data_IF_674712735763
#
_entry.id   IF_674712735763
#
_cell.length_a   1.000
_cell.length_b   1.000
_cell.length_c   1.000
_cell.angle_alpha   90.00
_cell.angle_beta   90.00
_cell.angle_gamma   90.00
#
_symmetry.space_group_name_H-M   'P 1'
#
loop_
_entity.id
_entity.type
_entity.pdbx_description
1 polymer ?
#
# COMPACT_ATOMS: atom_id res chain seq x y z
N UNK A 1 -10.82 -4.19 -47.52
CA UNK A 1 -11.28 -5.04 -46.70
C UNK A 1 -10.37 -5.69 -45.39
N UNK A 2 -8.80 -6.30 -46.06
CA UNK A 2 -7.98 -7.32 -45.24
C UNK A 2 -7.07 -6.22 -44.16
N UNK A 3 -6.91 -4.58 -44.14
CA UNK A 3 -6.38 -3.69 -43.57
C UNK A 3 -7.59 -3.82 -42.53
N UNK A 4 -8.80 -3.63 -42.49
CA UNK A 4 -9.62 -3.66 -41.40
C UNK A 4 -9.27 -4.50 -40.68
N UNK A 5 -9.24 -5.24 -40.89
CA UNK A 5 -8.78 -7.09 -39.95
C UNK A 5 -7.51 -6.77 -39.06
N UNK A 6 -6.26 -6.50 -39.85
CA UNK A 6 -4.95 -6.28 -39.63
C UNK A 6 -5.12 -5.16 -38.48
N UNK A 7 -6.00 -4.22 -38.43
CA UNK A 7 -6.06 -3.54 -37.67
C UNK A 7 -6.65 -3.69 -36.61
N UNK A 8 -8.00 -4.12 -36.47
CA UNK A 8 -8.47 -4.87 -35.58
C UNK A 8 -7.69 -5.76 -34.65
N UNK A 9 -7.08 -6.28 -35.52
CA UNK A 9 -5.92 -7.53 -34.67
C UNK A 9 -5.37 -6.95 -34.08
N UNK A 10 -4.17 -6.01 -34.77
CA UNK A 10 -3.47 -5.08 -33.70
C UNK A 10 -3.83 -4.26 -32.67
N UNK A 11 -5.12 -3.88 -32.63
CA UNK A 11 -5.48 -3.22 -31.59
C UNK A 11 -6.20 -4.18 -30.28
N UNK A 12 -6.35 -5.28 -30.51
CA UNK A 12 -6.57 -6.07 -29.86
C UNK A 12 -5.48 -6.70 -29.13
N UNK A 13 -4.77 -6.59 -30.20
CA UNK A 13 -2.98 -7.30 -29.26
C UNK A 13 -2.59 -6.06 -28.35
N UNK A 14 -2.51 -5.06 -28.91
CA UNK A 14 -1.87 -3.91 -28.00
C UNK A 14 -3.19 -4.01 -26.53
N UNK A 15 -4.13 -3.83 -26.55
CA UNK A 15 -4.62 -3.99 -25.76
C UNK A 15 -4.82 -5.13 -24.86
N UNK A 16 -4.55 -6.28 -24.96
CA UNK A 16 -3.94 -8.06 -24.54
C UNK A 16 -2.63 -7.23 -22.99
N UNK A 17 -1.61 -6.70 -24.41
CA UNK A 17 -0.04 -6.48 -23.69
C UNK A 17 -1.09 -5.25 -22.48
N UNK A 18 -1.20 -4.25 -22.88
CA UNK A 18 -1.93 -3.34 -21.65
C UNK A 18 -2.56 -4.23 -20.21
N UNK A 19 -3.63 -4.84 -20.37
CA UNK A 19 -4.10 -5.57 -19.12
C UNK A 19 -3.13 -6.47 -18.66
N UNK A 20 -1.91 -6.94 -19.22
CA UNK A 20 -0.68 -7.77 -18.63
C UNK A 20 0.27 -7.18 -17.94
N UNK A 21 0.24 -5.96 -18.53
CA UNK A 21 1.63 -4.69 -17.95
C UNK A 21 1.37 -4.29 -16.29
N UNK A 22 -0.30 -4.74 -16.18
CA UNK A 22 -0.91 -4.09 -14.66
C UNK A 22 0.58 -4.73 -13.86
N UNK A 23 1.95 -4.19 -13.22
CA UNK A 23 2.05 -4.87 -11.48
C UNK A 23 0.79 -4.23 -10.39
N UNK A 24 0.42 -5.53 -10.29
CA UNK A 24 -0.49 -5.54 -9.29
C UNK A 24 0.33 -5.02 -7.71
N UNK A 25 0.48 -4.11 -7.56
CA UNK A 25 0.97 -3.36 -6.16
C UNK A 25 0.19 -3.95 -5.51
N UNK A 26 0.15 -4.84 -4.72
CA UNK A 26 -0.36 -5.11 -3.02
C UNK A 26 -0.03 -3.53 -2.21
N UNK A 27 -1.52 -3.22 -1.53
CA UNK A 27 -1.52 -2.22 -1.01
C UNK A 27 -1.50 -3.09 0.82
N UNK A 28 -0.82 -2.62 1.54
CA UNK A 28 -1.02 -2.78 3.06
C UNK A 28 -1.69 -1.72 3.82
N UNK A 29 -2.17 -1.97 4.52
CA UNK A 29 -2.35 -0.74 6.19
C UNK A 29 -2.06 -1.08 7.44
N UNK A 30 -1.72 -0.07 8.00
CA UNK A 30 -1.10 -0.23 9.46
C UNK A 30 -1.97 1.18 10.02
N UNK A 31 -1.88 0.38 11.59
CA UNK A 31 -2.38 1.88 12.45
C UNK A 31 -1.29 3.25 12.56
N UNK A 32 -1.53 4.21 12.50
CA UNK A 32 -0.93 5.40 12.69
C UNK A 32 -0.63 5.81 14.16
N UNK A 33 0.14 5.49 15.08
CA UNK A 33 0.27 5.72 16.47
C UNK A 33 0.50 7.02 16.67
N UNK A 34 0.89 8.14 15.76
CA UNK A 34 1.37 9.58 15.77
C UNK A 34 0.13 10.23 15.39
N UNK A 35 -0.94 9.69 14.86
CA UNK A 35 -2.45 10.49 14.69
C UNK A 35 -2.91 10.94 15.96
N UNK A 36 -3.42 11.67 16.41
CA UNK A 36 -4.10 12.28 17.90
C UNK A 36 -5.29 12.06 17.48
N UNK A 37 -5.76 11.87 18.30
CA UNK A 37 -7.73 12.36 19.03
C UNK A 37 -8.07 11.81 17.56
N UNK A 38 -9.70 11.67 17.15
CA UNK A 38 -10.53 11.04 16.48
C UNK A 38 -10.15 11.69 14.80
N UNK A 39 -10.21 10.59 13.76
CA UNK A 39 -9.95 11.09 12.36
C UNK A 39 -11.13 11.24 11.99
N UNK A 40 -11.00 12.86 11.40
CA UNK A 40 -12.38 13.20 10.89
C UNK A 40 -11.32 13.88 9.30
N UNK A 41 -10.49 13.40 9.04
CA UNK A 41 -10.14 13.90 7.74
C UNK A 41 -9.37 12.65 6.89
N UNK A 42 -9.37 12.26 5.85
CA UNK A 42 -8.73 11.34 5.10
C UNK A 42 -7.22 12.19 4.97
N UNK A 43 -7.94 13.40 3.98
CA UNK A 43 -6.32 14.24 4.27
C UNK A 43 -5.31 14.46 5.21
N UNK A 44 -5.52 14.88 6.28
CA UNK A 44 -4.88 15.12 7.82
C UNK A 44 -4.41 13.85 7.91
N UNK A 45 -4.91 12.72 7.93
CA UNK A 45 -4.34 11.31 7.88
C UNK A 45 -3.16 10.97 6.98
N UNK A 46 -3.89 10.91 5.63
CA UNK A 46 -2.80 11.07 4.74
C UNK A 46 -1.45 11.70 4.81
N UNK A 47 -1.34 13.10 5.35
CA UNK A 47 -0.23 13.73 5.48
C UNK A 47 0.51 13.17 6.43
N UNK A 48 0.09 13.10 7.93
CA UNK A 48 0.56 12.33 8.87
C UNK A 48 1.33 11.17 9.10
N UNK A 49 0.37 10.40 7.78
CA UNK A 49 1.62 9.03 7.25
C UNK A 49 2.40 9.34 6.26
N UNK A 50 2.35 10.33 6.26
CA UNK A 50 3.99 10.61 4.96
C UNK A 50 4.64 11.02 5.81
N UNK A 51 4.74 12.35 6.70
CA UNK A 51 5.04 13.33 7.66
C UNK A 51 5.98 12.05 8.37
N UNK A 52 5.36 11.26 9.05
CA UNK A 52 6.06 10.35 9.98
C UNK A 52 6.40 8.56 9.25
N UNK A 53 6.84 8.91 7.89
CA UNK A 53 6.93 7.85 7.05
C UNK A 53 6.62 6.93 7.17
N UNK A 54 5.75 6.38 7.72
CA UNK A 54 4.67 5.21 7.94
C UNK A 54 4.23 4.82 6.39
N UNK A 55 3.46 5.43 5.52
CA UNK A 55 3.18 5.24 3.89
C UNK A 55 2.69 6.41 3.13
N UNK A 56 2.86 6.23 2.38
CA UNK A 56 2.30 6.96 0.89
C UNK A 56 1.23 7.43 1.06
N UNK A 57 -0.03 7.13 2.01
CA UNK A 57 -1.80 7.36 1.70
C UNK A 57 -1.84 7.05 3.21
N UNK A 58 -3.28 7.82 3.39
CA UNK A 58 -3.92 7.09 4.66
C UNK A 58 -5.63 7.39 4.49
N UNK A 59 -6.48 7.17 5.45
CA UNK A 59 -7.56 6.85 5.35
C UNK A 59 -8.17 6.65 6.74
N UNK A 60 -8.87 7.68 7.32
CA UNK A 60 -10.29 7.30 8.49
C UNK A 60 -10.67 6.02 8.22
N UNK A 61 -10.58 5.06 9.31
CA UNK A 61 -11.31 3.71 9.99
C UNK A 61 -12.76 4.27 10.26
N UNK A 62 -13.71 3.44 9.81
CA UNK A 62 -15.03 3.68 10.62
C UNK A 62 -15.63 4.07 12.32
N UNK A 63 -13.71 3.19 12.88
CA UNK A 63 -13.87 3.57 13.95
C UNK A 63 -13.19 4.75 14.07
N UNK A 64 -12.93 5.64 13.55
CA UNK A 64 -12.25 6.83 13.71
C UNK A 64 -10.80 6.77 13.92
N UNK A 65 -10.50 5.76 13.54
CA UNK A 65 -8.60 5.64 13.51
C UNK A 65 -7.72 6.08 12.33
N UNK A 66 -6.89 6.58 12.28
CA UNK A 66 -6.41 7.08 11.42
C UNK A 66 -5.22 5.98 10.63
N UNK A 67 -5.42 4.84 9.38
CA UNK A 67 -4.51 3.89 8.86
C UNK A 67 -4.29 4.93 7.51
N UNK A 68 -2.42 4.51 7.61
CA UNK A 68 -1.65 4.14 6.69
C UNK A 68 -1.64 3.55 5.42
N UNK A 69 -1.60 3.75 4.38
CA UNK A 69 -1.32 2.44 3.31
C UNK A 69 0.21 2.53 2.96
N UNK A 70 0.67 1.47 2.85
CA UNK A 70 2.29 1.24 2.09
C UNK A 70 2.05 0.13 1.19
N UNK A 71 3.42 -0.10 0.73
CA UNK A 71 3.17 -1.31 -0.39
C UNK A 71 3.93 -2.33 0.67
N UNK A 72 2.68 -3.39 0.05
CA UNK A 72 3.46 -4.74 0.73
C UNK A 72 4.76 -5.21 0.30
N UNK A 73 5.82 -5.07 1.37
CA UNK A 73 7.18 -6.06 0.44
C UNK A 73 6.70 -7.42 -0.15
N UNK A 74 6.19 -8.17 0.57
CA UNK A 74 6.09 -9.74 0.62
C UNK A 74 5.31 -10.39 -0.03
N UNK A 75 4.89 -10.22 -1.68
CA UNK A 75 4.22 -10.71 -2.57
C UNK A 75 5.26 -10.69 -4.07
N UNK A 76 6.24 -10.26 -4.10
CA UNK A 76 7.91 -10.69 -4.70
C UNK A 76 8.49 -11.91 -4.32
N UNK A 77 7.92 -13.02 -3.61
CA UNK A 77 8.79 -14.15 -2.72
C UNK A 77 7.87 -15.63 -3.18
N UNK A 78 6.44 -15.06 -3.32
CA UNK A 78 5.58 -16.28 -3.83
C UNK A 78 5.84 -16.96 -5.39
N UNK A 79 7.11 -16.38 -5.86
CA UNK A 79 7.27 -17.15 -6.90
C UNK A 79 9.24 -17.98 -6.93
N UNK A 80 9.69 -17.94 -5.89
CA UNK A 80 10.73 -18.32 -5.20
C UNK A 80 10.55 -20.04 -4.61
N UNK A 81 9.29 -20.30 -4.34
CA UNK A 81 9.08 -21.07 -3.65
C UNK A 81 9.57 -21.56 -2.14
N UNK A 82 10.08 -20.33 -1.15
CA UNK A 82 10.61 -20.78 -0.15
C UNK A 82 8.90 -19.91 1.09
N UNK A 83 8.19 -21.12 1.19
CA UNK A 83 7.59 -20.86 2.39
C UNK A 83 8.18 -20.44 3.63
N UNK A 84 8.35 -19.16 3.61
CA UNK A 84 8.58 -18.54 5.13
C UNK A 84 7.07 -18.22 5.50
N UNK A 85 6.69 -19.28 6.40
CA UNK A 85 5.18 -18.45 7.35
C UNK A 85 5.45 -17.62 8.71
N UNK A 86 6.04 -16.40 8.29
CA UNK A 86 6.00 -15.25 8.67
C UNK A 86 4.63 -14.79 9.18
N UNK A 87 4.12 -15.10 10.51
CA UNK A 87 3.79 -14.18 11.26
C UNK A 87 2.84 -12.66 10.77
N UNK A 88 1.87 -12.50 11.28
CA UNK A 88 0.93 -11.60 11.65
C UNK A 88 1.88 -10.79 12.44
N UNK A 89 2.77 -9.93 11.49
CA UNK A 89 4.21 -8.87 12.74
C UNK A 89 3.72 -7.89 12.08
N UNK A 90 2.92 -7.41 12.61
CA UNK A 90 2.82 -5.77 12.69
C UNK A 90 3.93 -5.39 12.13
N UNK A 91 4.31 -4.23 11.34
CA UNK A 91 5.51 -3.84 11.02
C UNK A 91 6.28 -2.98 12.57
N UNK A 92 7.22 -3.62 12.37
CA UNK A 92 7.88 -3.07 13.75
C UNK A 92 8.29 -1.50 13.38
N UNK A 93 7.73 -0.57 14.02
CA UNK A 93 7.94 0.73 14.22
C UNK A 93 9.64 1.09 13.89
N UNK A 94 10.18 1.11 13.04
CA UNK A 94 11.57 1.44 12.81
C UNK A 94 11.64 2.72 14.14
N UNK A 95 12.79 2.31 14.93
CA UNK A 95 12.70 3.62 15.44
C UNK A 95 11.57 4.18 16.81
N UNK A 96 12.07 2.85 17.64
CA UNK A 96 11.45 3.44 19.11
C UNK A 96 12.88 4.98 19.66
N UNK A 97 12.46 5.96 19.53
CA UNK A 97 13.23 6.80 21.03
C UNK A 97 12.65 6.28 22.13
N UNK A 98 13.33 6.17 23.01
CA UNK A 98 12.95 5.25 24.40
C UNK A 98 13.49 7.89 24.79
N UNK A 99 12.38 7.58 25.49
CA UNK A 99 12.56 8.68 25.99
C UNK A 99 11.18 8.76 27.02
N UNK A 100 11.02 8.04 28.08
CA UNK A 100 11.54 8.44 29.07
C UNK A 100 10.33 9.24 30.02
N UNK A 101 9.71 8.33 31.00
CA UNK A 101 9.08 8.99 32.28
C UNK A 101 10.18 9.95 32.78
N UNK A 102 9.61 11.07 32.25
CA UNK A 102 10.09 12.54 33.43
C UNK A 102 8.90 13.25 33.56
N UNK A 103 7.98 13.53 34.45
CA UNK A 103 7.44 14.66 35.42
C UNK A 103 5.97 15.05 34.79
#
# INVERSE_FOLDING_TARGET
MAYKKVVLGLFTLALFLVAHYVEAVDVCTTRNWYFYGPCMSNKNCAASCIQHGIGGGGYCSPWRRCKCTLQCPWRKMTLAGIGLTHGRDKPEPLDKPSMELFN
#
